data_IF_972442773593
#
_entry.id   IF_972442773593
#
_cell.length_a   1.000
_cell.length_b   1.000
_cell.length_c   1.000
_cell.angle_alpha   90.00
_cell.angle_beta   90.00
_cell.angle_gamma   90.00
#
_symmetry.space_group_name_H-M   'P 1'
#
loop_
_entity.id
_entity.type
_entity.pdbx_description
1 polymer ?
#
# COMPACT_ATOMS: atom_id res chain seq x y z
N UNK A 1 -29.37 30.49 21.33
CA UNK A 1 -27.59 29.24 21.63
C UNK A 1 -27.30 28.85 20.47
N UNK A 2 -25.84 29.18 20.12
CA UNK A 2 -25.12 29.54 19.01
C UNK A 2 -24.54 27.64 18.81
N UNK A 3 -24.24 27.71 17.69
CA UNK A 3 -23.82 25.94 17.58
C UNK A 3 -22.25 25.88 18.17
N UNK A 4 -22.27 24.75 19.53
CA UNK A 4 -20.76 24.85 20.00
C UNK A 4 -20.41 24.16 18.56
N UNK A 5 -19.07 24.81 18.25
CA UNK A 5 -18.55 24.17 17.23
C UNK A 5 -16.99 23.44 18.46
N UNK A 6 -17.74 22.30 18.00
CA UNK A 6 -17.10 21.06 18.80
C UNK A 6 -15.77 20.47 18.63
N UNK A 7 -14.95 19.93 19.75
CA UNK A 7 -13.23 20.09 19.29
C UNK A 7 -12.93 19.02 18.42
N UNK A 8 -12.41 19.35 17.62
CA UNK A 8 -11.25 17.84 16.64
C UNK A 8 -11.48 17.12 17.11
N UNK A 9 -12.60 16.06 16.91
CA UNK A 9 -12.10 14.38 17.50
C UNK A 9 -11.62 13.48 16.60
N UNK A 10 -10.80 12.90 17.64
CA UNK A 10 -9.88 12.15 17.54
C UNK A 10 -10.29 10.31 16.67
N UNK A 11 -11.83 10.68 16.38
CA UNK A 11 -12.12 9.07 16.05
C UNK A 11 -11.84 8.77 14.63
N UNK A 12 -11.18 9.36 13.44
CA UNK A 12 -10.57 9.00 12.22
C UNK A 12 -9.15 8.42 12.56
N UNK A 13 -8.40 8.89 13.68
CA UNK A 13 -6.90 8.57 13.39
C UNK A 13 -7.42 7.25 14.88
N UNK A 14 -8.38 7.49 15.75
CA UNK A 14 -8.49 6.04 16.37
C UNK A 14 -8.83 4.74 15.24
N UNK A 15 -10.33 4.98 14.54
CA UNK A 15 -10.09 4.15 13.27
C UNK A 15 -9.14 3.58 12.71
N UNK A 16 -8.31 4.92 12.06
CA UNK A 16 -7.25 4.52 11.72
C UNK A 16 -5.88 3.22 12.22
N UNK A 17 -5.85 3.80 13.85
CA UNK A 17 -4.87 2.62 14.72
C UNK A 17 -6.12 1.48 14.67
N UNK A 18 -6.88 1.33 14.97
CA UNK A 18 -7.52 -0.10 14.98
C UNK A 18 -7.68 -0.73 13.74
N UNK A 19 -7.00 -0.35 12.51
CA UNK A 19 -6.85 -0.49 11.04
C UNK A 19 -5.09 -1.28 11.13
N UNK A 20 -4.41 -0.60 11.37
CA UNK A 20 -2.65 -0.77 12.08
C UNK A 20 -3.00 -2.07 12.71
N UNK A 21 -3.73 -1.92 14.09
CA UNK A 21 -3.26 -2.78 14.88
C UNK A 21 -3.99 -4.16 15.20
N UNK A 22 -4.84 -4.35 14.16
CA UNK A 22 -4.96 -5.33 13.05
C UNK A 22 -4.41 -6.34 12.34
N UNK A 23 -3.14 -5.40 11.64
CA UNK A 23 -2.52 -5.77 10.66
C UNK A 23 -1.18 -6.75 11.29
N UNK A 24 -0.61 -4.92 12.78
CA UNK A 24 0.61 -5.43 13.29
C UNK A 24 0.37 -6.85 13.98
N UNK A 25 -1.02 -7.05 14.71
CA UNK A 25 -1.58 -8.17 15.49
C UNK A 25 -0.78 -9.45 14.56
N UNK A 26 -0.97 -9.25 13.20
CA UNK A 26 -0.64 -10.56 12.13
C UNK A 26 0.76 -10.34 12.18
N UNK A 27 1.69 -9.75 11.83
CA UNK A 27 2.90 -9.45 11.54
C UNK A 27 3.38 -10.21 12.49
N UNK A 28 3.57 -9.65 13.90
CA UNK A 28 4.13 -10.28 15.20
C UNK A 28 4.29 -11.85 15.47
N UNK A 29 3.57 -12.34 14.46
CA UNK A 29 4.10 -14.18 14.22
C UNK A 29 5.36 -14.06 13.17
N UNK A 30 6.15 -13.18 12.67
CA UNK A 30 7.15 -13.32 11.79
C UNK A 30 8.70 -13.40 12.55
N UNK A 31 8.53 -13.61 13.83
CA UNK A 31 9.40 -13.50 14.38
C UNK A 31 10.54 -13.03 14.66
N UNK A 32 11.57 -12.00 13.57
CA UNK A 32 11.81 -11.51 13.54
C UNK A 32 11.49 -9.46 12.93
N UNK A 33 12.60 -8.70 13.79
CA UNK A 33 12.14 -7.38 13.82
C UNK A 33 12.19 -6.61 12.09
N UNK A 34 12.87 -6.94 11.34
CA UNK A 34 13.30 -6.64 10.10
C UNK A 34 11.92 -7.04 9.07
N UNK A 35 11.46 -8.24 9.43
CA UNK A 35 10.41 -8.91 8.89
C UNK A 35 9.08 -8.02 8.98
N UNK A 36 8.80 -7.61 10.70
CA UNK A 36 7.81 -7.08 10.95
C UNK A 36 8.02 -5.86 10.10
N UNK A 37 8.88 -5.13 10.36
CA UNK A 37 9.69 -3.35 10.01
C UNK A 37 8.74 -3.77 8.22
N UNK A 38 9.34 -4.26 7.49
CA UNK A 38 9.26 -4.58 5.99
C UNK A 38 7.53 -4.90 5.78
N UNK A 39 7.18 -5.50 6.40
CA UNK A 39 5.60 -5.81 6.26
C UNK A 39 4.91 -4.53 6.73
N UNK A 40 5.12 -3.86 7.57
CA UNK A 40 4.43 -2.59 8.16
C UNK A 40 4.46 -1.86 7.03
N UNK A 41 5.26 -1.51 6.60
CA UNK A 41 5.68 -0.73 5.37
C UNK A 41 5.06 -0.73 3.93
N UNK A 42 5.05 -1.71 3.56
CA UNK A 42 4.71 -2.75 2.43
C UNK A 42 3.08 -2.45 2.75
N UNK A 43 2.13 -2.61 3.89
CA UNK A 43 0.99 -2.37 4.15
C UNK A 43 0.33 -0.94 4.36
N UNK A 44 1.46 -0.18 4.70
CA UNK A 44 1.25 1.71 4.80
C UNK A 44 0.94 2.18 3.05
N UNK A 45 2.32 1.24 2.30
CA UNK A 45 1.85 1.87 0.84
C UNK A 45 0.92 1.14 0.35
N UNK A 46 0.95 -0.05 0.19
CA UNK A 46 -0.89 -0.81 -0.01
C UNK A 46 -2.02 0.14 0.40
N UNK A 47 -2.26 0.55 1.63
CA UNK A 47 -3.32 1.10 2.43
C UNK A 47 -3.70 2.44 1.60
N UNK A 48 -1.82 3.28 1.34
CA UNK A 48 -2.43 4.91 0.57
C UNK A 48 -2.19 4.78 -0.81
N UNK A 49 -1.59 3.97 -1.53
CA UNK A 49 -1.06 3.89 -3.14
C UNK A 49 -2.29 2.91 -4.00
N UNK A 50 -2.42 1.35 -3.73
CA UNK A 50 -3.13 0.82 -4.28
C UNK A 50 -4.52 0.05 -3.81
N UNK A 51 -5.01 0.36 -2.49
CA UNK A 51 -6.24 -0.07 -1.74
C UNK A 51 -7.19 1.34 -2.19
N UNK A 52 -8.44 0.77 -2.82
CA UNK A 52 -9.65 2.13 -2.94
C UNK A 52 -10.65 1.91 -1.45
N UNK A 53 -10.99 2.62 -0.90
CA UNK A 53 -11.78 2.95 -0.01
C UNK A 53 -13.03 3.75 -0.17
N UNK A 54 -14.01 2.88 0.08
CA UNK A 54 -15.33 3.19 0.08
C UNK A 54 -15.64 4.76 0.26
N UNK A 55 -15.01 4.82 1.72
CA UNK A 55 -15.33 6.27 2.43
C UNK A 55 -14.59 7.54 1.90
N UNK A 56 -13.96 7.06 1.09
CA UNK A 56 -13.29 8.05 -0.26
C UNK A 56 -13.95 7.90 -1.76
N UNK A 57 -15.03 7.44 -1.54
CA UNK A 57 -15.49 7.49 -3.08
C UNK A 57 -14.95 6.41 -3.89
N UNK A 58 -13.97 5.19 -3.50
CA UNK A 58 -13.69 4.75 -4.18
C UNK A 58 -12.25 4.74 -4.98
N UNK A 59 -11.61 5.75 -3.97
CA UNK A 59 -10.31 6.48 -4.42
C UNK A 59 -9.52 5.97 -3.56
N UNK A 60 -7.85 6.11 -3.75
CA UNK A 60 -6.95 5.83 -2.80
C UNK A 60 -6.67 7.10 -2.10
N UNK A 61 -6.02 6.81 -0.51
CA UNK A 61 -5.71 8.42 0.20
C UNK A 61 -5.04 9.01 -0.36
N UNK A 62 -3.56 8.52 -1.24
CA UNK A 62 -3.10 9.31 -2.09
C UNK A 62 -3.22 10.22 -3.03
N UNK A 63 -4.37 9.38 -3.89
CA UNK A 63 -5.66 10.24 -5.13
C UNK A 63 -6.09 11.16 -4.23
N UNK A 64 -6.63 10.88 -3.08
CA UNK A 64 -7.45 12.23 -2.32
C UNK A 64 -6.65 13.25 -2.23
N UNK A 65 -5.42 12.86 -1.85
CA UNK A 65 -4.58 13.71 -1.43
C UNK A 65 -3.67 15.10 -2.17
N UNK A 66 -3.97 14.16 -3.75
CA UNK A 66 -3.10 14.76 -4.95
C UNK A 66 -2.05 14.55 -5.39
N UNK A 67 -1.54 13.57 -4.62
CA UNK A 67 0.36 13.35 -4.10
C UNK A 67 0.22 12.62 -5.96
N UNK A 68 -0.26 10.93 -5.83
CA UNK A 68 -0.22 10.26 -7.07
C UNK A 68 -1.58 9.41 -7.16
N UNK A 69 -1.56 9.12 -8.46
CA UNK A 69 -2.82 7.95 -9.12
C UNK A 69 -2.62 6.87 -8.51
N UNK A 70 -3.60 6.59 -8.54
CA UNK A 70 -3.57 4.80 -8.32
C UNK A 70 -2.41 3.81 -8.95
N UNK A 71 -1.97 3.20 -8.25
CA UNK A 71 -1.07 2.28 -9.14
C UNK A 71 -0.86 0.87 -8.84
N UNK A 72 -0.23 0.31 -9.41
CA UNK A 72 0.15 -1.33 -9.24
C UNK A 72 0.98 -1.53 -8.45
N UNK A 73 1.28 -2.77 -7.82
CA UNK A 73 2.64 -3.15 -6.87
C UNK A 73 3.49 -2.76 -8.40
N UNK A 74 3.41 -3.94 -9.65
CA UNK A 74 4.25 -4.14 -10.50
C UNK A 74 4.95 -2.23 -11.07
N UNK A 75 3.76 -1.20 -10.98
CA UNK A 75 4.08 -0.23 -11.17
C UNK A 75 4.91 0.61 -10.23
N UNK A 76 4.47 0.42 -8.88
CA UNK A 76 5.38 0.79 -7.67
C UNK A 76 6.99 0.54 -7.80
N UNK A 77 7.05 -1.32 -8.02
CA UNK A 77 8.34 -1.35 -8.09
C UNK A 77 9.17 -1.30 -9.15
N UNK A 78 8.34 -1.08 -10.59
CA UNK A 78 9.10 -0.26 -11.44
C UNK A 78 9.51 0.57 -11.83
N UNK A 79 8.98 1.94 -10.83
CA UNK A 79 9.03 2.97 -10.57
C UNK A 79 10.43 2.97 -9.39
N UNK A 80 9.96 2.14 -8.83
CA UNK A 80 11.29 2.58 -7.44
C UNK A 80 11.99 2.27 -7.97
N UNK A 81 12.80 1.36 -9.13
CA UNK A 81 13.31 0.57 -10.07
C UNK A 81 14.39 1.41 -11.00
N UNK A 82 13.60 2.33 -11.31
CA UNK A 82 14.04 3.60 -12.52
C UNK A 82 14.59 4.57 -11.54
N UNK A 83 14.22 4.70 -10.29
CA UNK A 83 14.88 5.71 -9.73
C UNK A 83 16.62 5.48 -8.99
N UNK A 84 16.75 4.38 -9.42
CA UNK A 84 18.06 3.44 -8.61
C UNK A 84 19.03 2.92 -9.84
N UNK A 85 19.44 4.26 -10.59
CA UNK A 85 20.71 4.60 -11.82
C UNK A 85 21.57 3.60 -11.58
N UNK A 86 22.13 2.55 -10.02
CA UNK A 86 23.39 1.96 -10.05
C UNK A 86 23.11 0.67 -9.40
N UNK A 87 22.11 0.16 -9.15
CA UNK A 87 21.70 -1.24 -8.73
C UNK A 87 21.35 -2.38 -9.16
N UNK A 88 22.44 -3.35 -9.78
CA UNK A 88 22.10 -4.22 -10.90
C UNK A 88 20.99 -5.26 -10.50
N UNK A 89 20.85 -5.54 -9.18
CA UNK A 89 20.05 -6.30 -8.74
C UNK A 89 18.44 -6.10 -9.13
N UNK A 90 17.90 -4.86 -9.51
CA UNK A 90 16.51 -4.84 -9.10
C UNK A 90 16.12 -4.73 -10.86
N UNK A 91 16.69 -4.65 -12.03
CA UNK A 91 16.65 -4.96 -13.30
C UNK A 91 16.09 -6.27 -13.59
N UNK A 92 16.67 -7.06 -12.74
CA UNK A 92 16.15 -8.78 -13.13
C UNK A 92 15.39 -9.29 -12.56
N UNK A 93 14.84 -8.48 -10.92
CA UNK A 93 13.64 -8.90 -10.38
C UNK A 93 12.06 -8.41 -11.45
N UNK A 94 12.59 -7.35 -11.82
CA UNK A 94 10.94 -6.91 -12.51
C UNK A 94 10.61 -7.35 -13.76
N UNK A 95 11.72 -8.06 -14.89
CA UNK A 95 11.85 -8.88 -15.11
C UNK A 95 10.88 -10.14 -15.42
N UNK A 96 11.22 -11.49 -13.95
CA UNK A 96 10.68 -12.06 -13.77
C UNK A 96 9.40 -11.66 -13.41
N UNK A 97 8.97 -10.81 -12.44
CA UNK A 97 7.64 -10.73 -12.07
C UNK A 97 6.70 -10.20 -13.66
N UNK A 98 7.15 -9.59 -14.51
CA UNK A 98 6.24 -9.34 -15.71
C UNK A 98 6.14 -10.44 -16.51
N UNK A 99 7.39 -11.70 -16.45
CA UNK A 99 7.32 -12.92 -17.32
C UNK A 99 5.77 -13.53 -16.46
N UNK A 100 6.12 -13.85 -15.14
CA UNK A 100 5.35 -14.60 -13.89
C UNK A 100 3.26 -13.64 -14.64
N UNK A 101 3.43 -12.66 -14.27
CA UNK A 101 2.20 -11.80 -14.27
C UNK A 101 1.55 -12.39 -15.49
N UNK A 102 2.05 -11.90 -16.87
CA UNK A 102 1.81 -12.63 -17.72
C UNK A 102 1.39 -14.08 -17.74
N UNK A 103 1.63 -15.16 -17.57
CA UNK A 103 1.84 -16.07 -17.32
C UNK A 103 0.66 -16.64 -16.74
N UNK A 104 -0.23 -15.53 -15.75
CA UNK A 104 -1.38 -15.99 -15.26
C UNK A 104 -2.20 -15.57 -15.71
N UNK A 105 -2.41 -14.35 -16.56
CA UNK A 105 -3.63 -14.10 -17.72
C UNK A 105 -3.61 -14.92 -18.70
N UNK A 106 -2.80 -16.06 -19.10
CA UNK A 106 -3.35 -16.85 -19.87
C UNK A 106 -3.81 -18.01 -19.45
N UNK A 107 -4.25 -18.12 -18.19
CA UNK A 107 -4.50 -19.52 -17.52
C UNK A 107 -5.87 -19.36 -17.07
N UNK A 108 -6.84 -18.16 -17.09
CA UNK A 108 -8.17 -18.23 -16.82
C UNK A 108 -9.31 -18.03 -18.22
N UNK A 109 -8.83 -18.64 -18.93
CA UNK A 109 -9.82 -18.72 -20.35
C UNK A 109 -9.55 -20.23 -20.56
N UNK A 110 -10.42 -21.02 -19.79
CA UNK A 110 -10.63 -22.62 -19.96
C UNK A 110 -12.46 -22.68 -19.21
#
# INVERSE_FOLDING_TARGET
MGPLAGPVTNNRVERLNQTIKKRAKGAVHFNDQKGVETFMKAFEIFYNFIRPHSALGYVTPAEKAGIARKTSWYELISLACKGSSEDSTCLKTTAAVKRRMNLVSSTSES
#
